data_IF_104072723981
#
_entry.id   IF_104072723981
#
_cell.length_a   1.000
_cell.length_b   1.000
_cell.length_c   1.000
_cell.angle_alpha   90.00
_cell.angle_beta   90.00
_cell.angle_gamma   90.00
#
_symmetry.space_group_name_H-M   'P 1'
#
loop_
_entity.id
_entity.type
_entity.pdbx_description
1 polymer ?
#
# COMPACT_ATOMS: atom_id res chain seq x y z
N UNK A 1 -6.89 34.23 29.25
CA UNK A 1 -8.10 33.91 29.94
C UNK A 1 -8.84 32.44 29.48
N UNK A 2 -8.87 31.40 29.87
CA UNK A 2 -9.13 30.27 28.89
C UNK A 2 -10.73 30.07 29.39
N UNK A 3 -11.74 30.27 28.60
CA UNK A 3 -12.89 30.13 28.83
C UNK A 3 -13.48 28.83 28.77
N UNK A 4 -13.77 28.95 30.65
CA UNK A 4 -14.43 27.52 31.18
C UNK A 4 -15.33 27.09 30.88
N UNK A 5 -15.44 26.00 29.25
CA UNK A 5 -16.87 25.71 29.20
C UNK A 5 -17.51 24.97 30.05
N UNK A 6 -18.61 25.66 30.36
CA UNK A 6 -19.89 25.41 31.26
C UNK A 6 -20.48 23.68 30.96
N UNK A 7 -19.60 22.53 31.54
CA UNK A 7 -20.19 21.14 30.61
C UNK A 7 -21.34 20.78 31.64
N UNK A 8 -22.40 20.95 31.33
CA UNK A 8 -23.66 20.25 31.93
C UNK A 8 -23.12 18.48 32.43
N UNK A 9 -22.42 18.12 33.43
CA UNK A 9 -22.71 16.88 33.95
C UNK A 9 -23.15 16.46 34.45
N UNK A 10 -23.90 15.40 34.02
CA UNK A 10 -24.90 14.31 34.73
C UNK A 10 -24.08 12.97 34.67
N UNK A 11 -24.68 12.81 35.85
CA UNK A 11 -24.08 11.65 36.10
C UNK A 11 -24.73 10.43 36.50
N UNK A 12 -24.85 9.28 36.11
CA UNK A 12 -26.06 8.43 36.35
C UNK A 12 -25.48 7.13 37.01
N UNK A 13 -25.86 6.73 37.77
CA UNK A 13 -24.91 5.13 38.48
C UNK A 13 -24.50 3.97 37.64
N UNK A 14 -24.14 3.58 38.02
CA UNK A 14 -23.94 2.04 36.87
C UNK A 14 -25.04 1.00 37.05
N UNK A 15 -26.02 0.76 35.67
CA UNK A 15 -26.61 -0.01 35.75
C UNK A 15 -26.56 -1.21 35.19
N UNK A 16 -26.68 -2.31 35.34
CA UNK A 16 -26.38 -3.63 34.75
C UNK A 16 -27.49 -4.18 34.19
N UNK A 17 -27.92 -4.41 33.19
CA UNK A 17 -28.91 -5.29 32.03
C UNK A 17 -28.11 -6.32 31.22
N UNK A 18 -29.06 -7.02 31.24
CA UNK A 18 -28.68 -8.35 30.09
C UNK A 18 -29.61 -8.00 29.26
N UNK A 19 -29.40 -8.00 27.79
CA UNK A 19 -29.50 -7.93 26.59
C UNK A 19 -30.24 -9.30 26.48
N UNK A 20 -31.63 -9.62 26.24
CA UNK A 20 -32.12 -10.60 25.55
C UNK A 20 -33.25 -9.74 24.34
N UNK A 21 -33.99 -11.12 23.44
CA UNK A 21 -34.84 -10.67 22.47
C UNK A 21 -36.22 -10.77 23.45
N UNK A 22 -36.76 -9.42 22.99
CA UNK A 22 -36.92 -9.12 22.17
C UNK A 22 -36.65 -7.82 23.01
N UNK A 23 -36.18 -7.65 23.61
CA UNK A 23 -36.01 -6.13 24.39
C UNK A 23 -34.84 -6.11 24.28
N UNK A 24 -34.23 -4.74 22.80
CA UNK A 24 -33.11 -4.36 22.51
C UNK A 24 -32.64 -2.94 22.97
N UNK A 25 -33.00 -2.10 23.64
CA UNK A 25 -32.76 -1.27 24.92
C UNK A 25 -32.82 -1.21 25.79
N UNK A 26 -32.07 -0.13 26.43
CA UNK A 26 -32.02 -0.30 28.08
C UNK A 26 -31.27 1.09 28.15
N UNK A 27 -31.67 1.76 29.38
CA UNK A 27 -31.28 3.40 29.32
C UNK A 27 -32.06 4.18 30.35
N UNK A 28 -31.66 5.37 30.69
CA UNK A 28 -32.84 6.32 31.32
C UNK A 28 -33.93 7.06 30.15
N UNK A 29 -35.49 7.00 30.81
CA UNK A 29 -36.46 7.43 30.17
C UNK A 29 -36.06 8.54 30.18
N UNK A 30 -35.65 9.42 31.14
CA UNK A 30 -35.29 10.96 32.00
C UNK A 30 -33.99 11.23 32.30
N UNK A 31 -32.95 10.82 31.07
CA UNK A 31 -32.04 10.85 30.98
C UNK A 31 -31.33 12.06 31.66
N UNK A 32 -31.71 13.64 31.20
CA UNK A 32 -31.36 15.20 31.59
C UNK A 32 -33.04 15.99 31.14
N UNK A 33 -33.16 17.16 32.21
CA UNK A 33 -33.96 18.44 31.64
C UNK A 33 -33.95 18.78 30.35
N UNK A 34 -34.64 19.08 29.44
CA UNK A 34 -34.70 19.56 28.60
C UNK A 34 -34.11 21.51 28.82
N UNK A 35 -34.49 22.13 29.83
CA UNK A 35 -34.54 23.18 30.25
C UNK A 35 -32.75 23.17 30.62
N UNK A 36 -32.08 22.41 31.41
CA UNK A 36 -30.57 22.06 31.68
C UNK A 36 -29.53 21.93 30.34
N UNK A 37 -29.95 21.28 29.60
CA UNK A 37 -29.32 21.75 28.06
C UNK A 37 -29.76 22.63 27.17
N UNK A 38 -30.44 23.43 27.49
CA UNK A 38 -30.34 24.69 26.92
C UNK A 38 -29.95 26.37 27.29
N UNK A 39 -29.75 25.96 28.70
CA UNK A 39 -29.10 26.67 29.48
C UNK A 39 -27.76 27.05 28.86
N UNK A 40 -26.78 25.53 29.07
CA UNK A 40 -25.74 26.00 28.54
C UNK A 40 -25.04 26.70 27.20
N UNK A 41 -26.46 26.54 26.09
CA UNK A 41 -26.14 27.43 24.65
C UNK A 41 -26.40 28.84 25.01
N UNK A 42 -26.44 29.48 25.46
CA UNK A 42 -27.24 30.89 25.70
C UNK A 42 -25.54 31.40 25.22
N UNK A 43 -24.43 30.95 24.87
CA UNK A 43 -23.06 31.51 24.68
C UNK A 43 -23.39 31.28 22.84
N UNK A 44 -23.26 32.17 22.03
CA UNK A 44 -23.31 32.18 20.25
C UNK A 44 -22.26 31.60 19.54
N UNK A 45 -21.51 30.37 20.56
CA UNK A 45 -20.29 29.63 19.79
C UNK A 45 -20.48 27.97 19.25
N UNK A 46 -21.90 27.43 19.67
CA UNK A 46 -21.95 26.15 19.36
C UNK A 46 -22.85 25.62 18.46
N UNK A 47 -22.35 25.06 17.64
CA UNK A 47 -23.05 24.82 16.05
C UNK A 47 -24.16 23.03 16.59
N UNK A 48 -25.44 24.03 17.70
CA UNK A 48 -26.34 23.07 17.68
C UNK A 48 -26.82 21.26 18.08
N UNK A 49 -25.31 20.98 18.23
CA UNK A 49 -25.14 19.46 18.42
C UNK A 49 -24.84 19.58 20.05
N UNK A 50 -25.18 18.32 20.81
CA UNK A 50 -24.97 17.91 22.08
C UNK A 50 -23.81 16.96 21.74
N UNK A 51 -23.03 16.18 22.69
CA UNK A 51 -22.40 15.27 22.77
C UNK A 51 -22.93 14.19 23.88
N UNK A 52 -23.20 12.98 23.93
CA UNK A 52 -23.59 12.31 24.49
C UNK A 52 -22.49 11.15 25.14
N UNK A 53 -21.76 11.18 25.97
CA UNK A 53 -20.98 9.93 26.22
C UNK A 53 -21.47 8.40 26.90
N UNK A 54 -21.30 7.83 26.44
CA UNK A 54 -21.76 6.40 26.79
C UNK A 54 -20.62 5.83 27.61
N UNK A 55 -20.49 4.61 28.19
CA UNK A 55 -19.29 4.17 28.62
C UNK A 55 -20.02 2.79 29.60
N UNK A 56 -19.45 1.83 28.76
CA UNK A 56 -20.45 0.35 28.53
C UNK A 56 -19.40 -0.76 29.19
N UNK A 57 -19.76 -1.66 30.12
CA UNK A 57 -18.94 -2.50 30.55
C UNK A 57 -19.82 -3.74 29.99
N UNK A 58 -19.09 -4.62 29.39
CA UNK A 58 -19.54 -5.85 29.52
C UNK A 58 -19.08 -6.88 29.97
N UNK A 59 -19.69 -7.50 31.01
CA UNK A 59 -19.47 -8.95 31.85
C UNK A 59 -20.00 -10.27 31.24
N UNK A 60 -18.73 -10.86 30.91
CA UNK A 60 -19.05 -12.58 30.53
C UNK A 60 -18.49 -13.37 31.47
N UNK A 61 -19.80 -14.14 31.49
CA UNK A 61 -19.49 -15.74 32.42
C UNK A 61 -18.01 -16.17 32.43
N UNK A 62 -17.03 -16.40 33.30
CA UNK A 62 -15.78 -17.40 32.87
C UNK A 62 -15.91 -18.50 32.47
N UNK A 63 -16.38 -19.16 30.61
CA UNK A 63 -16.07 -19.87 30.58
C UNK A 63 -14.76 -20.79 31.17
N UNK A 64 -15.32 -22.00 31.71
CA UNK A 64 -14.38 -23.18 32.00
C UNK A 64 -13.38 -23.68 30.78
N UNK A 65 -12.50 -22.86 29.86
CA UNK A 65 -11.53 -23.09 29.04
C UNK A 65 -11.15 -24.55 29.68
N UNK A 66 -11.34 -25.95 28.90
CA UNK A 66 -10.67 -26.70 28.87
C UNK A 66 -9.06 -26.45 28.69
N UNK A 67 -7.98 -26.54 29.24
CA UNK A 67 -6.95 -26.19 28.55
C UNK A 67 -6.38 -27.61 27.78
N UNK A 68 -6.95 -27.55 26.48
CA UNK A 68 -6.02 -28.19 25.46
C UNK A 68 -4.73 -27.97 25.62
N UNK A 69 -3.88 -28.87 25.68
CA UNK A 69 -2.61 -28.71 25.47
C UNK A 69 -2.12 -27.53 24.49
N UNK A 70 -1.81 -26.55 24.61
CA UNK A 70 -1.60 -25.63 23.65
C UNK A 70 -0.82 -26.56 22.14
N UNK A 71 -1.12 -27.14 21.31
CA UNK A 71 0.00 -27.71 20.26
C UNK A 71 0.03 -26.95 19.62
N UNK A 72 1.33 -26.55 19.15
CA UNK A 72 2.26 -25.18 18.57
C UNK A 72 1.78 -25.46 17.26
N UNK A 73 1.05 -24.64 16.14
CA UNK A 73 1.20 -25.27 14.98
C UNK A 73 2.48 -24.19 14.36
N UNK A 74 3.69 -25.43 13.52
CA UNK A 74 4.19 -24.52 12.94
C UNK A 74 3.60 -23.44 12.40
N UNK A 75 4.44 -22.23 11.99
CA UNK A 75 4.52 -21.41 10.73
C UNK A 75 4.25 -21.78 9.37
N UNK A 76 3.76 -21.22 8.64
CA UNK A 76 3.36 -21.64 6.88
C UNK A 76 4.88 -21.27 6.38
N UNK A 77 4.94 -22.66 5.43
CA UNK A 77 6.84 -22.48 5.15
C UNK A 77 7.08 -22.94 3.72
N UNK A 78 5.57 -22.58 3.03
CA UNK A 78 5.87 -23.08 1.40
C UNK A 78 6.54 -21.83 0.51
N UNK A 79 6.58 -20.94 1.30
CA UNK A 79 7.44 -19.92 0.21
C UNK A 79 8.88 -19.95 0.82
N UNK A 80 9.26 -20.47 1.44
CA UNK A 80 10.77 -21.52 1.73
C UNK A 80 10.95 -22.03 1.04
N UNK A 81 9.86 -23.08 0.72
CA UNK A 81 10.04 -24.28 0.28
C UNK A 81 10.46 -24.04 -1.72
N UNK A 82 9.44 -22.83 -1.92
CA UNK A 82 9.61 -22.81 -3.61
C UNK A 82 10.91 -21.84 -3.65
N UNK A 83 10.91 -20.83 -2.90
CA UNK A 83 12.57 -20.29 -2.74
C UNK A 83 13.69 -21.03 -2.89
N UNK A 84 13.52 -22.15 -2.41
CA UNK A 84 14.70 -22.95 -2.14
C UNK A 84 15.03 -23.94 -3.49
N UNK A 85 13.63 -24.87 -4.15
CA UNK A 85 13.80 -24.70 -5.43
C UNK A 85 13.93 -23.89 -6.60
N UNK A 86 13.44 -22.60 -6.03
CA UNK A 86 14.68 -21.95 -7.11
C UNK A 86 16.20 -22.18 -7.44
N UNK A 87 16.30 -21.72 -5.83
CA UNK A 87 17.99 -21.30 -5.64
C UNK A 87 18.56 -22.95 -5.80
N UNK A 88 18.52 -24.07 -5.82
CA UNK A 88 18.63 -25.22 -5.81
C UNK A 88 18.79 -25.31 -7.70
N UNK A 89 17.59 -24.98 -8.22
CA UNK A 89 17.06 -25.25 -9.77
C UNK A 89 17.32 -26.75 -10.41
N UNK A 90 16.83 -27.20 -8.83
CA UNK A 90 15.90 -28.90 -9.19
C UNK A 90 14.46 -28.35 -9.77
N UNK A 91 14.89 -29.29 -11.09
CA UNK A 91 13.55 -29.27 -12.09
C UNK A 91 12.97 -28.54 -12.69
N UNK A 92 13.58 -27.49 -12.85
CA UNK A 92 13.78 -26.41 -13.74
C UNK A 92 13.72 -26.60 -15.03
N UNK A 93 12.96 -26.69 -15.71
CA UNK A 93 12.32 -26.60 -17.39
C UNK A 93 12.57 -25.50 -17.94
N UNK A 94 12.87 -24.20 -17.44
CA UNK A 94 13.09 -23.05 -18.77
C UNK A 94 14.53 -22.66 -18.45
N UNK A 95 15.60 -21.87 -19.08
CA UNK A 95 16.50 -20.51 -18.74
C UNK A 95 16.03 -19.72 -19.57
N UNK A 96 16.44 -18.56 -18.66
CA UNK A 96 16.77 -17.22 -19.58
C UNK A 96 18.06 -16.39 -19.47
N UNK A 97 18.52 -16.28 -20.66
CA UNK A 97 19.19 -15.38 -20.87
C UNK A 97 18.97 -13.81 -20.74
N UNK A 98 19.46 -12.88 -19.62
CA UNK A 98 19.23 -11.42 -19.24
C UNK A 98 20.97 -10.69 -19.17
N UNK A 99 21.23 -10.17 -20.27
CA UNK A 99 22.55 -9.50 -20.57
C UNK A 99 23.99 -10.08 -20.54
N UNK A 100 23.46 -11.51 -20.98
CA UNK A 100 24.14 -12.77 -21.17
C UNK A 100 24.64 -13.62 -19.29
N UNK A 101 24.02 -13.32 -18.44
CA UNK A 101 23.72 -14.21 -17.07
C UNK A 101 22.17 -14.97 -17.80
N UNK A 102 22.69 -16.50 -16.80
CA UNK A 102 21.89 -17.32 -17.04
C UNK A 102 20.78 -17.60 -15.51
N UNK A 103 19.65 -17.53 -16.34
CA UNK A 103 18.41 -17.78 -14.92
C UNK A 103 17.56 -18.92 -15.02
N UNK A 104 17.88 -20.38 -14.55
CA UNK A 104 16.69 -21.46 -14.57
C UNK A 104 15.55 -21.38 -14.04
N UNK A 105 14.58 -21.26 -14.14
CA UNK A 105 13.09 -21.59 -13.67
C UNK A 105 12.08 -22.75 -14.41
N UNK A 106 10.78 -22.21 -13.06
CA UNK A 106 9.78 -23.94 -13.48
C UNK A 106 8.84 -22.68 -14.26
N UNK A 107 8.48 -23.82 -15.90
CA UNK A 107 7.50 -22.74 -16.72
C UNK A 107 6.28 -22.98 -16.06
N UNK A 108 5.74 -24.02 -15.71
CA UNK A 108 4.46 -23.72 -14.94
C UNK A 108 4.09 -22.92 -13.61
N UNK A 109 4.97 -22.70 -12.94
CA UNK A 109 5.24 -21.61 -11.97
C UNK A 109 5.09 -20.17 -12.53
N UNK A 110 6.27 -19.95 -13.49
CA UNK A 110 5.98 -18.58 -14.18
C UNK A 110 4.44 -18.34 -14.20
N UNK A 111 3.91 -19.55 -15.01
CA UNK A 111 2.12 -19.11 -16.05
C UNK A 111 1.50 -18.91 -14.89
N UNK A 112 1.87 -19.33 -13.66
CA UNK A 112 0.44 -19.40 -12.91
C UNK A 112 0.58 -18.19 -12.09
N UNK A 113 1.70 -17.39 -12.40
CA UNK A 113 1.88 -16.12 -11.67
C UNK A 113 1.86 -15.22 -12.48
N UNK A 114 2.10 -15.40 -13.76
CA UNK A 114 2.39 -13.76 -15.00
C UNK A 114 1.88 -14.38 -15.94
N UNK A 115 0.57 -13.58 -16.19
CA UNK A 115 -0.19 -13.96 -17.87
C UNK A 115 0.67 -13.48 -18.46
N UNK A 116 1.83 -13.10 -18.71
CA UNK A 116 2.86 -12.65 -19.83
C UNK A 116 3.66 -14.00 -20.19
N UNK A 117 4.02 -14.49 -18.92
CA UNK A 117 5.02 -15.48 -18.56
C UNK A 117 4.03 -16.79 -19.29
N UNK A 118 2.71 -16.79 -19.01
CA UNK A 118 1.76 -17.99 -19.40
C UNK A 118 1.38 -17.54 -20.78
N UNK A 119 1.29 -16.66 -22.21
CA UNK A 119 1.31 -16.63 -23.00
C UNK A 119 2.85 -16.92 -24.02
N UNK A 120 3.90 -16.51 -23.12
CA UNK A 120 5.15 -16.79 -24.21
C UNK A 120 5.85 -18.10 -23.25
N UNK A 121 5.59 -18.91 -22.41
CA UNK A 121 5.60 -20.35 -22.29
C UNK A 121 4.64 -21.17 -22.32
N UNK A 122 3.66 -21.10 -22.90
CA UNK A 122 2.60 -21.96 -23.41
C UNK A 122 3.06 -23.41 -23.94
N UNK A 123 1.78 -24.42 -23.53
CA UNK A 123 2.24 -25.68 -23.72
C UNK A 123 2.73 -26.26 -24.97
N UNK A 124 2.58 -25.74 -25.98
CA UNK A 124 3.12 -25.53 -27.15
C UNK A 124 4.90 -25.20 -27.26
N UNK A 125 5.56 -24.50 -26.89
CA UNK A 125 6.80 -24.31 -27.19
C UNK A 125 7.51 -25.36 -26.73
N UNK A 126 7.62 -26.57 -27.70
CA UNK A 126 9.12 -27.37 -27.39
C UNK A 126 10.07 -26.60 -28.40
N UNK A 127 10.73 -25.96 -27.11
CA UNK A 127 12.32 -25.86 -27.44
C UNK A 127 13.23 -25.92 -26.71
N UNK A 128 13.78 -27.28 -27.11
CA UNK A 128 14.41 -27.99 -26.12
C UNK A 128 15.91 -27.37 -26.27
N UNK A 129 16.73 -27.22 -25.28
CA UNK A 129 18.07 -26.08 -25.33
C UNK A 129 18.33 -25.06 -25.39
N UNK A 130 17.32 -23.91 -25.85
CA UNK A 130 17.70 -22.61 -26.70
C UNK A 130 17.36 -21.78 -24.84
N UNK A 131 18.30 -21.04 -24.34
CA UNK A 131 17.96 -20.06 -23.46
C UNK A 131 16.58 -18.64 -24.06
N UNK A 132 16.04 -18.41 -23.45
CA UNK A 132 14.89 -17.44 -24.01
C UNK A 132 15.70 -16.17 -23.27
N UNK A 133 16.01 -15.19 -24.71
CA UNK A 133 16.92 -13.92 -23.99
C UNK A 133 15.83 -12.69 -23.44
N UNK A 134 16.16 -12.30 -22.77
CA UNK A 134 15.69 -10.83 -22.27
C UNK A 134 16.19 -9.86 -22.23
N UNK A 135 15.82 -8.76 -23.06
CA UNK A 135 16.62 -7.54 -23.28
C UNK A 135 16.72 -6.53 -22.61
N UNK A 136 15.20 -6.05 -22.03
CA UNK A 136 15.04 -4.88 -21.49
C UNK A 136 14.68 -4.78 -19.81
N UNK A 137 15.34 -5.98 -19.63
CA UNK A 137 15.08 -6.18 -17.88
C UNK A 137 16.73 -6.27 -17.79
N UNK A 138 17.43 -5.86 -16.65
CA UNK A 138 19.09 -6.08 -15.84
C UNK A 138 18.85 -7.06 -15.42
N UNK A 139 19.45 -7.99 -14.95
CA UNK A 139 19.75 -8.91 -13.78
C UNK A 139 19.07 -8.81 -12.89
N UNK A 140 19.69 -7.78 -11.82
CA UNK A 140 19.15 -7.55 -10.80
C UNK A 140 17.73 -7.57 -10.38
N UNK A 141 16.76 -6.77 -11.29
CA UNK A 141 15.72 -6.48 -11.77
C UNK A 141 15.07 -7.93 -11.84
N UNK A 142 15.63 -8.69 -12.90
CA UNK A 142 14.80 -10.22 -13.46
C UNK A 142 15.36 -11.12 -11.89
N UNK A 143 16.15 -10.53 -11.68
CA UNK A 143 16.28 -11.61 -10.32
C UNK A 143 15.06 -11.32 -9.31
N UNK A 144 14.74 -9.99 -9.14
CA UNK A 144 13.71 -9.78 -7.76
C UNK A 144 12.34 -9.96 -8.44
N UNK A 145 12.33 -10.20 -9.59
CA UNK A 145 10.79 -10.75 -10.34
C UNK A 145 11.10 -11.83 -10.14
N UNK A 146 11.82 -12.14 -10.14
CA UNK A 146 11.84 -14.74 -10.26
C UNK A 146 11.84 -14.44 -8.46
N UNK A 147 12.45 -13.92 -7.49
CA UNK A 147 12.51 -13.79 -6.23
C UNK A 147 10.40 -13.41 -5.84
N UNK A 148 10.21 -12.35 -6.53
CA UNK A 148 8.53 -12.36 -6.25
C UNK A 148 7.83 -13.33 -6.57
N UNK A 149 7.96 -14.06 -8.11
CA UNK A 149 6.93 -14.93 -8.67
C UNK A 149 7.23 -16.20 -7.48
N UNK A 150 8.30 -16.67 -7.29
CA UNK A 150 8.63 -17.73 -5.55
C UNK A 150 8.03 -17.63 -3.99
N UNK A 151 8.30 -16.37 -3.90
CA UNK A 151 7.80 -16.04 -2.47
C UNK A 151 6.75 -15.02 -2.34
N UNK A 152 6.36 -14.29 -3.06
CA UNK A 152 4.88 -13.06 -2.93
C UNK A 152 5.95 -11.87 -2.33
N UNK A 153 7.03 -12.00 -2.19
CA UNK A 153 7.03 -10.62 -1.53
C UNK A 153 8.92 -9.92 -2.06
N UNK A 154 8.83 -9.06 -1.70
CA UNK A 154 10.14 -8.21 -1.96
C UNK A 154 11.15 -8.57 -0.91
N UNK A 155 12.26 -8.61 -1.38
CA UNK A 155 13.89 -8.55 -1.28
C UNK A 155 13.87 -7.13 -0.42
N UNK A 156 14.22 -6.80 1.12
CA UNK A 156 14.78 -6.64 2.05
C UNK A 156 16.10 -5.76 2.25
N UNK A 157 16.62 -5.20 1.21
CA UNK A 157 17.98 -5.05 1.04
C UNK A 157 18.29 -3.46 1.69
N UNK A 158 17.37 -3.13 2.53
CA UNK A 158 17.84 -1.78 3.06
C UNK A 158 17.69 -0.41 2.65
N UNK A 159 17.25 0.78 3.41
CA UNK A 159 17.19 1.78 2.44
C UNK A 159 18.11 2.68 2.20
N UNK A 160 19.03 2.33 0.76
CA UNK A 160 19.75 3.37 0.07
C UNK A 160 19.07 3.94 -1.85
N UNK A 161 19.62 4.91 -2.18
CA UNK A 161 19.65 6.03 -3.25
C UNK A 161 19.32 4.96 -4.25
N UNK A 162 20.01 3.59 -4.12
CA UNK A 162 20.30 2.63 -5.27
C UNK A 162 19.19 1.75 -5.28
N UNK A 163 18.45 1.90 -4.27
CA UNK A 163 16.89 0.95 -3.95
C UNK A 163 15.59 1.65 -4.71
N UNK A 164 15.64 3.05 -4.62
CA UNK A 164 15.14 3.88 -5.02
C UNK A 164 14.92 3.38 -6.65
N UNK A 165 16.13 3.74 -7.01
CA UNK A 165 16.02 3.26 -9.07
C UNK A 165 15.86 1.73 -9.05
N UNK A 166 16.18 0.99 -8.12
CA UNK A 166 16.01 -0.17 -8.63
C UNK A 166 14.48 -0.64 -8.13
N UNK A 167 13.82 0.07 -7.55
CA UNK A 167 12.53 0.07 -7.48
C UNK A 167 11.56 0.41 -8.59
N UNK A 168 11.88 1.42 -8.86
CA UNK A 168 11.54 2.06 -10.16
C UNK A 168 11.45 1.54 -11.34
N UNK A 169 12.76 0.55 -11.84
CA UNK A 169 12.59 -0.22 -12.72
C UNK A 169 11.84 -1.36 -12.38
N UNK A 170 11.68 -1.86 -10.94
CA UNK A 170 11.35 -3.65 -11.03
C UNK A 170 9.50 -3.23 -10.97
N UNK A 171 9.15 -1.71 -10.39
CA UNK A 171 8.25 -1.27 -11.05
C UNK A 171 7.49 -1.33 -12.63
N UNK A 172 8.62 -1.02 -13.66
CA UNK A 172 8.25 -1.11 -14.63
C UNK A 172 8.28 -2.47 -15.50
N UNK A 173 9.00 -3.73 -14.84
CA UNK A 173 9.50 -4.76 -15.12
C UNK A 173 7.91 -5.52 -14.58
N UNK A 174 7.21 -5.00 -13.46
CA UNK A 174 6.55 -5.65 -12.69
C UNK A 174 5.30 -5.55 -13.50
N UNK A 175 4.50 -4.60 -14.00
CA UNK A 175 3.93 -4.10 -14.83
C UNK A 175 3.65 -4.47 -16.34
N UNK A 176 4.95 -4.99 -16.97
CA UNK A 176 5.42 -5.53 -17.97
C UNK A 176 4.87 -6.73 -18.11
N UNK A 177 4.87 -7.63 -17.11
CA UNK A 177 4.89 -9.06 -16.47
C UNK A 177 3.68 -9.69 -16.58
N UNK A 178 2.78 -8.32 -16.14
CA UNK A 178 1.55 -7.96 -15.02
C UNK A 178 1.40 -9.05 -14.10
N UNK A 179 2.22 -8.38 -12.93
CA UNK A 179 2.40 -9.11 -11.83
C UNK A 179 1.98 -7.75 -10.85
N UNK A 180 0.53 -7.62 -10.83
CA UNK A 180 -0.16 -6.74 -10.41
C UNK A 180 0.14 -6.01 -9.00
N UNK A 181 0.02 -7.21 -7.89
CA UNK A 181 0.59 -7.49 -6.63
C UNK A 181 2.02 -6.35 -6.11
N UNK A 182 3.12 -6.61 -7.11
CA UNK A 182 4.36 -6.34 -7.16
C UNK A 182 4.01 -4.76 -7.74
N UNK A 183 3.70 -4.62 -8.77
CA UNK A 183 3.43 -3.45 -9.12
C UNK A 183 3.14 -2.50 -7.70
N UNK A 184 1.58 -2.58 -7.25
CA UNK A 184 1.57 -1.88 -5.87
C UNK A 184 2.56 -2.27 -5.10
N UNK A 185 3.17 -2.86 -4.71
CA UNK A 185 4.10 -2.74 -3.56
C UNK A 185 5.06 -1.86 -4.03
N UNK A 186 5.98 -2.19 -5.01
CA UNK A 186 7.26 -0.93 -5.70
C UNK A 186 6.11 0.37 -5.62
N UNK A 187 5.12 0.34 -5.71
CA UNK A 187 4.33 1.68 -6.11
C UNK A 187 3.77 2.52 -4.54
N UNK A 188 4.10 1.71 -3.47
CA UNK A 188 3.73 2.20 -2.14
C UNK A 188 5.50 2.02 -1.43
N UNK A 189 6.44 1.72 -1.83
CA UNK A 189 7.73 2.07 -1.02
C UNK A 189 7.79 3.15 -1.97
N UNK A 190 7.35 3.51 -3.34
CA UNK A 190 7.98 4.35 -3.84
C UNK A 190 7.34 5.81 -3.30
N UNK A 191 6.28 5.80 -2.69
CA UNK A 191 5.44 6.90 -1.73
C UNK A 191 6.53 7.46 -1.01
N UNK A 192 6.74 6.28 -0.37
CA UNK A 192 8.02 6.63 0.84
C UNK A 192 8.72 7.77 0.60
N UNK A 193 9.68 7.25 -0.77
CA UNK A 193 11.22 7.57 -1.31
C UNK A 193 10.88 8.93 -1.76
N UNK A 194 9.40 9.61 -2.01
CA UNK A 194 9.48 10.68 -2.98
C UNK A 194 10.59 11.99 -2.51
N UNK A 195 11.09 12.24 -3.43
CA UNK A 195 12.59 13.80 -2.92
C UNK A 195 12.46 14.89 -4.06
N UNK A 196 13.17 15.66 -3.52
CA UNK A 196 13.08 16.86 -4.70
C UNK A 196 13.89 16.67 -6.23
N UNK A 197 14.98 15.82 -6.20
CA UNK A 197 15.14 15.50 -7.28
C UNK A 197 14.16 14.00 -7.91
N UNK A 198 13.52 13.61 -7.46
CA UNK A 198 13.63 12.21 -8.20
C UNK A 198 11.88 12.78 -8.51
N UNK A 199 11.01 13.40 -7.58
CA UNK A 199 9.66 13.38 -7.61
C UNK A 199 9.39 13.74 -9.41
N UNK A 200 9.86 14.33 -10.25
CA UNK A 200 9.50 14.59 -11.71
C UNK A 200 9.69 13.05 -12.46
N UNK A 201 10.66 12.41 -12.35
CA UNK A 201 10.79 11.07 -12.58
C UNK A 201 10.15 10.05 -12.03
N UNK A 202 9.69 10.28 -10.80
CA UNK A 202 8.38 9.29 -10.49
C UNK A 202 7.24 9.56 -11.00
N UNK A 203 7.15 10.77 -11.12
CA UNK A 203 5.70 11.42 -11.56
C UNK A 203 5.68 10.57 -12.99
N UNK A 204 6.34 10.40 -13.78
CA UNK A 204 6.66 10.39 -15.36
C UNK A 204 6.34 8.77 -14.97
N UNK A 205 6.59 8.15 -14.16
CA UNK A 205 7.14 7.09 -14.34
C UNK A 205 5.32 6.70 -13.81
N UNK A 206 4.76 7.33 -12.66
CA UNK A 206 3.40 6.93 -12.12
C UNK A 206 2.33 7.31 -13.27
N UNK A 207 2.48 8.39 -14.12
CA UNK A 207 1.74 8.13 -15.46
C UNK A 207 1.73 6.95 -16.28
N UNK A 208 2.56 6.74 -16.77
CA UNK A 208 3.39 5.73 -18.05
C UNK A 208 2.48 3.96 -17.58
N UNK A 209 2.98 4.18 -16.08
CA UNK A 209 2.52 2.67 -15.27
C UNK A 209 1.23 2.76 -14.41
N UNK A 210 0.42 3.44 -14.58
CA UNK A 210 -0.86 3.86 -13.95
C UNK A 210 -1.10 3.70 -12.81
N UNK A 211 0.19 3.86 -11.84
CA UNK A 211 0.06 4.40 -10.58
C UNK A 211 -0.64 5.56 -9.98
N UNK A 212 -1.92 5.38 -9.61
CA UNK A 212 -2.97 6.57 -8.77
C UNK A 212 -2.23 7.15 -8.07
N UNK A 213 -1.76 6.29 -6.70
CA UNK A 213 -1.41 6.80 -5.27
C UNK A 213 -0.02 7.41 -5.34
N UNK A 214 0.71 6.63 -6.04
CA UNK A 214 2.55 7.91 -6.71
C UNK A 214 2.26 9.07 -7.57
N UNK A 215 1.43 8.98 -8.24
CA UNK A 215 0.83 10.04 -8.80
C UNK A 215 0.17 11.44 -8.03
N UNK A 216 -0.76 10.76 -7.29
CA UNK A 216 -0.98 11.78 -6.01
C UNK A 216 0.09 11.80 -4.97
N UNK A 217 0.43 11.39 -4.63
CA UNK A 217 1.42 11.47 -3.57
C UNK A 217 2.69 12.53 -4.11
N UNK A 218 3.37 12.22 -5.49
CA UNK A 218 4.19 13.32 -5.98
C UNK A 218 3.53 14.53 -6.39
N UNK A 219 2.22 14.58 -6.68
CA UNK A 219 1.36 16.08 -6.96
C UNK A 219 1.23 16.60 -4.84
N UNK A 220 0.75 16.31 -4.14
CA UNK A 220 1.20 16.62 -2.99
C UNK A 220 2.07 16.80 -2.51
N UNK A 221 3.38 16.28 -2.86
CA UNK A 221 4.91 16.74 -2.26
C UNK A 221 4.86 18.14 -3.15
N UNK A 222 4.99 18.02 -4.47
CA UNK A 222 5.11 19.43 -4.92
C UNK A 222 4.31 20.57 -4.53
N UNK A 223 3.11 20.32 -4.57
CA UNK A 223 2.16 21.41 -4.29
C UNK A 223 2.45 21.99 -2.77
N UNK A 224 3.22 21.10 -2.05
CA UNK A 224 3.08 21.71 -0.48
C UNK A 224 3.76 22.47 -0.24
N UNK A 225 4.17 23.56 0.40
CA UNK A 225 4.58 25.04 0.63
C UNK A 225 5.76 25.05 0.59
N UNK A 226 6.37 25.72 -0.58
CA UNK A 226 7.95 26.41 -0.51
C UNK A 226 8.89 24.90 -1.51
N UNK A 227 8.05 23.77 -1.38
CA UNK A 227 8.91 23.21 -2.74
C UNK A 227 8.81 23.19 -4.09
N UNK A 228 7.76 23.45 -4.84
CA UNK A 228 7.91 24.46 -6.54
C UNK A 228 9.12 24.70 -7.03
N UNK A 229 9.29 25.81 -6.18
CA UNK A 229 10.60 26.53 -6.61
C UNK A 229 11.27 25.58 -7.02
N UNK A 230 11.79 24.97 -5.81
CA UNK A 230 13.34 24.18 -6.05
C UNK A 230 13.12 23.08 -6.87
N UNK A 231 11.69 22.56 -7.25
CA UNK A 231 11.36 21.64 -8.57
C UNK A 231 11.44 21.78 -9.34
N UNK A 232 11.26 22.97 -9.96
CA UNK A 232 11.08 23.61 -11.39
C UNK A 232 12.28 23.83 -11.82
N UNK A 233 13.74 24.54 -10.87
CA UNK A 233 14.84 24.46 -10.88
C UNK A 233 15.51 23.06 -11.36
N UNK A 234 14.94 22.11 -10.97
CA UNK A 234 15.96 20.89 -11.19
C UNK A 234 15.76 20.63 -13.10
N UNK A 235 16.89 19.80 -13.26
CA UNK A 235 17.19 19.65 -14.46
C UNK A 235 15.57 18.01 -15.11
N UNK A 236 15.57 17.38 -14.30
CA UNK A 236 14.44 16.44 -14.03
C UNK A 236 13.06 16.63 -14.35
N UNK A 237 13.03 18.10 -13.59
CA UNK A 237 11.53 19.00 -13.96
C UNK A 237 11.52 19.17 -15.39
N UNK A 238 12.76 20.12 -15.57
CA UNK A 238 12.88 20.96 -17.52
C UNK A 238 12.56 19.29 -18.38
N UNK A 239 13.32 18.60 -18.19
CA UNK A 239 13.33 17.20 -18.42
C UNK A 239 11.34 16.90 -18.85
N UNK A 240 10.88 16.59 -17.99
CA UNK A 240 9.67 16.36 -17.92
C UNK A 240 8.99 17.54 -18.89
N UNK A 241 9.21 18.45 -18.47
CA UNK A 241 8.22 19.95 -19.34
C UNK A 241 8.53 19.73 -21.21
N UNK A 242 9.69 19.38 -21.08
CA UNK A 242 9.89 19.23 -23.05
C UNK A 242 9.33 18.23 -23.75
N UNK A 243 9.43 16.33 -22.23
CA UNK A 243 8.99 15.56 -22.74
C UNK A 243 7.37 14.94 -22.97
N UNK A 244 6.88 15.44 -21.65
CA UNK A 244 5.38 15.61 -21.72
C UNK A 244 4.63 17.14 -21.69
N UNK A 245 4.37 17.92 -22.20
CA UNK A 245 3.73 19.41 -22.09
C UNK A 245 2.15 18.94 -21.32
N UNK A 246 1.43 18.51 -21.73
CA UNK A 246 0.10 18.02 -21.31
C UNK A 246 0.60 17.56 -19.78
N UNK A 247 0.77 16.93 -19.45
CA UNK A 247 0.88 16.24 -18.15
C UNK A 247 1.47 17.83 -17.21
N UNK A 248 2.25 18.16 -17.95
CA UNK A 248 2.97 19.47 -17.18
C UNK A 248 2.06 20.30 -16.76
N UNK A 249 1.14 20.66 -17.92
CA UNK A 249 -0.18 21.84 -17.92
C UNK A 249 -0.87 21.14 -16.53
N UNK A 250 -1.21 20.28 -16.67
CA UNK A 250 -2.08 19.16 -15.49
C UNK A 250 -1.94 19.46 -14.19
N UNK A 251 -0.67 19.56 -13.94
CA UNK A 251 0.22 19.95 -13.13
C UNK A 251 0.27 21.12 -12.22
N UNK A 252 0.71 21.78 -13.30
CA UNK A 252 0.85 23.66 -13.23
C UNK A 252 -1.27 23.99 -12.73
N UNK A 253 -1.98 23.40 -13.65
CA UNK A 253 -3.31 23.69 -13.26
C UNK A 253 -3.55 23.75 -12.10
N UNK A 254 -3.57 22.13 -11.64
CA UNK A 254 -3.58 21.83 -10.19
C UNK A 254 -2.83 22.08 -8.62
N UNK A 255 -1.83 23.02 -9.36
CA UNK A 255 -1.10 23.77 -8.45
C UNK A 255 -1.56 25.12 -7.99
N UNK A 256 -1.93 25.89 -9.22
CA UNK A 256 -2.46 27.20 -9.86
C UNK A 256 -3.38 27.10 -8.29
N UNK A 257 -4.65 26.42 -8.86
CA UNK A 257 -5.77 26.25 -7.86
C UNK A 257 -5.94 25.95 -6.36
N UNK A 258 -4.46 25.23 -5.49
CA UNK A 258 -4.02 25.17 -4.75
C UNK A 258 -3.59 26.37 -3.57
N UNK A 259 -2.74 27.44 -4.53
CA UNK A 259 -2.04 28.93 -4.11
C UNK A 259 -3.34 29.76 -4.48
#
# INVERSE_FOLDING_TARGET
MLKKERKVLTRHGSLNHTFSPPTYDFGYRKFVEKSRLLKSSSSKANNGYFIIRCVLTVIREPRTEVKRNILVVPQPNLQDHLHQMWKEGQGADVTFSVSGQLFSAHRYLLAARSPVFKAELGPMKESAAESIKIYDVEPPIFEALLHFIYTDSLQDDGDNKDETEKMQHLLVAADRYGLERLRIMCEDRLCDSIEVETVATMLVLAEQHHCGDLKKACIEFMTSQNRLGNIVATDGFKHLMASCPLLTKDILDKVSCVL
#
